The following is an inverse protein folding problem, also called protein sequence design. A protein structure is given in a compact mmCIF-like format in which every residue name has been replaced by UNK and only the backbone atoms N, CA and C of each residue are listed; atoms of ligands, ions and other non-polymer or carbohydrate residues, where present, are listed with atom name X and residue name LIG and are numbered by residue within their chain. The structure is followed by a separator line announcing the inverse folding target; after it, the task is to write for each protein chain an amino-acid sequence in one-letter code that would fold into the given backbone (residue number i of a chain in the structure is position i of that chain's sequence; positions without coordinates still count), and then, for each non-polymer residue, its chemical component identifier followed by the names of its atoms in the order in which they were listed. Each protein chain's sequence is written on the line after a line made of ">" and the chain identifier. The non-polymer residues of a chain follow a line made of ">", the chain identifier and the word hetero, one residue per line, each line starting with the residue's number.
data_IF_369158237208
#
_entry.id   IF_369158237208
#
_cell.length_a   1.000
_cell.length_b   1.000
_cell.length_c   1.000
_cell.angle_alpha   90.00
_cell.angle_beta   90.00
_cell.angle_gamma   90.00
#
_symmetry.space_group_name_H-M   'P 1'
#
loop_
_entity.id
_entity.type
_entity.pdbx_description
1 polymer ?
#
# COMPACT_ATOMS: atom_id res chain seq x y z
N UNK A 1 36.45 -54.84 12.41
CA UNK A 1 37.28 -54.22 13.59
C UNK A 1 37.62 -52.79 14.31
N UNK A 2 35.89 -52.74 14.20
CA UNK A 2 36.33 -51.85 16.27
C UNK A 2 36.68 -50.52 16.52
N UNK A 3 36.24 -49.17 16.73
CA UNK A 3 34.55 -49.30 17.53
C UNK A 3 34.95 -47.92 17.57
N UNK A 4 33.58 -47.57 18.10
CA UNK A 4 32.60 -46.28 18.62
C UNK A 4 33.43 -44.70 18.96
N UNK A 5 33.09 -44.17 19.21
CA UNK A 5 31.79 -43.33 20.02
C UNK A 5 31.00 -42.17 19.82
N UNK A 6 29.94 -42.59 19.82
CA UNK A 6 28.97 -41.56 20.08
C UNK A 6 28.67 -40.08 20.81
N UNK A 7 28.31 -39.17 19.82
CA UNK A 7 27.09 -38.39 21.15
C UNK A 7 25.95 -37.60 19.48
N UNK A 8 25.09 -37.36 20.20
CA UNK A 8 24.00 -37.17 19.25
C UNK A 8 22.96 -36.60 20.58
N UNK A 9 22.68 -34.74 20.19
CA UNK A 9 21.24 -34.46 20.66
C UNK A 9 21.02 -32.68 20.43
N UNK A 10 19.93 -33.04 19.74
CA UNK A 10 19.18 -31.80 19.40
C UNK A 10 18.33 -30.97 20.73
N UNK A 11 18.57 -29.70 20.40
CA UNK A 11 18.00 -28.82 21.24
C UNK A 11 17.27 -27.58 20.16
N UNK A 12 15.74 -27.46 20.63
CA UNK A 12 14.97 -26.69 20.01
C UNK A 12 14.56 -25.35 21.48
N UNK A 13 13.64 -24.80 21.26
CA UNK A 13 13.51 -23.23 21.95
C UNK A 13 13.60 -23.33 23.39
N UNK A 14 14.02 -22.45 23.88
CA UNK A 14 13.66 -22.05 25.46
C UNK A 14 12.13 -21.29 25.41
N UNK A 15 11.34 -21.70 26.61
CA UNK A 15 10.18 -21.13 26.78
C UNK A 15 10.88 -20.55 28.05
N UNK A 16 10.17 -18.88 28.18
CA UNK A 16 10.03 -18.00 28.89
C UNK A 16 9.02 -17.79 29.60
N UNK A 17 8.71 -18.13 30.90
CA UNK A 17 7.54 -17.77 31.98
C UNK A 17 8.34 -17.82 33.33
N UNK A 18 8.43 -16.68 34.27
CA UNK A 18 8.85 -16.38 35.17
C UNK A 18 9.00 -17.16 36.84
N UNK A 19 9.88 -17.13 37.41
CA UNK A 19 9.93 -17.25 38.81
C UNK A 19 10.22 -15.99 40.06
N UNK A 20 10.31 -15.67 40.64
CA UNK A 20 8.87 -16.31 41.50
C UNK A 20 8.96 -15.85 43.56
N UNK A 21 7.26 -15.80 43.84
CA UNK A 21 7.44 -15.73 44.90
C UNK A 21 8.26 -15.01 46.29
N UNK A 22 7.50 -14.47 46.97
CA UNK A 22 7.45 -14.79 48.65
C UNK A 22 5.63 -14.24 49.53
N UNK A 23 5.32 -15.73 49.28
CA UNK A 23 3.80 -16.06 50.36
C UNK A 23 4.52 -16.51 51.75
N UNK A 24 3.83 -15.87 52.54
CA UNK A 24 4.45 -16.63 54.32
C UNK A 24 2.92 -16.79 54.34
N UNK A 25 2.66 -18.26 54.53
CA UNK A 25 2.22 -19.06 55.73
C UNK A 25 1.06 -18.50 56.89
N UNK A 26 -0.31 -19.39 57.09
CA UNK A 26 -0.85 -19.68 57.66
C UNK A 26 -0.90 -20.80 59.09
N UNK A 27 -1.27 -20.29 59.95
CA UNK A 27 -1.46 -21.13 61.24
C UNK A 27 -1.93 -20.90 62.73
N UNK A 28 -3.08 -20.45 63.38
CA UNK A 28 -3.57 -21.28 64.02
C UNK A 28 -3.32 -20.65 65.45
N UNK A 29 -4.05 -20.24 66.31
CA UNK A 29 -4.73 -21.13 67.92
C UNK A 29 -4.92 -20.38 68.88
N UNK A 30 -5.79 -19.82 70.00
CA UNK A 30 -6.00 -19.29 71.37
C UNK A 30 -5.90 -18.39 71.53
N UNK A 31 -7.35 -17.35 72.23
CA UNK A 31 -7.91 -17.59 72.90
C UNK A 31 -7.67 -17.09 74.40
N UNK A 32 -7.37 -16.11 75.02
CA UNK A 32 -7.52 -16.09 76.13
C UNK A 32 -8.12 -14.67 76.89
N UNK A 33 -9.49 -14.94 77.63
CA UNK A 33 -10.53 -14.04 77.97
C UNK A 33 -10.09 -13.09 78.72
N UNK A 34 -10.69 -11.34 78.71
CA UNK A 34 -10.98 -10.55 79.17
C UNK A 34 -12.35 -10.25 79.13
N UNK A 35 -13.38 -10.72 80.52
CA UNK A 35 -14.35 -10.12 80.91
C UNK A 35 -14.76 -8.84 81.08
N UNK A 36 -14.93 -7.84 80.30
CA UNK A 36 -16.04 -6.83 81.09
C UNK A 36 -17.22 -6.60 80.93
N UNK A 37 -17.52 -6.41 82.28
CA UNK A 37 -19.12 -6.15 83.04
C UNK A 37 -19.93 -5.24 82.09
N UNK A 38 -20.88 -5.81 81.74
CA UNK A 38 -21.88 -5.39 80.96
C UNK A 38 -22.53 -4.35 81.53
N UNK A 39 -22.62 -3.36 81.69
CA UNK A 39 -23.86 -2.30 82.42
C UNK A 39 -24.34 -1.49 81.02
N UNK A 40 -25.63 -1.90 80.41
CA UNK A 40 -26.65 -1.86 79.80
C UNK A 40 -27.14 -0.27 79.86
N UNK A 41 -26.53 0.41 78.94
CA UNK A 41 -27.36 2.15 79.11
C UNK A 41 -27.66 2.01 77.22
N UNK A 42 -28.87 2.68 77.62
CA UNK A 42 -29.69 2.45 76.08
C UNK A 42 -28.91 2.78 74.84
N UNK A 43 -28.68 1.90 74.17
CA UNK A 43 -28.44 1.72 72.36
C UNK A 43 -29.65 1.80 71.81
N UNK A 44 -29.69 3.08 71.64
CA UNK A 44 -30.63 3.75 70.88
C UNK A 44 -30.67 2.43 69.03
N UNK A 45 -31.63 2.17 69.78
CA UNK A 45 -32.30 0.85 68.89
C UNK A 45 -32.55 1.69 67.18
N UNK A 46 -31.76 2.22 66.16
CA UNK A 46 -32.06 2.57 65.36
C UNK A 46 -33.36 1.77 64.97
N UNK A 47 -34.59 2.32 64.79
CA UNK A 47 -35.78 1.96 64.01
C UNK A 47 -35.18 1.53 62.71
N UNK A 48 -35.19 0.51 62.29
CA UNK A 48 -35.45 -0.30 61.22
C UNK A 48 -36.76 0.45 60.74
N UNK A 49 -37.09 0.93 59.17
CA UNK A 49 -37.84 1.34 58.73
C UNK A 49 -39.09 0.23 59.14
N UNK A 50 -40.35 0.77 59.96
CA UNK A 50 -41.08 -0.47 59.45
C UNK A 50 -41.44 -0.44 58.20
N UNK A 51 -41.11 -1.18 57.35
CA UNK A 51 -41.35 -1.16 55.99
C UNK A 51 -42.35 -2.59 56.35
N UNK A 52 -43.25 -1.58 56.32
CA UNK A 52 -45.06 -2.08 56.46
C UNK A 52 -45.06 -2.57 54.97
N UNK A 53 -44.63 -3.74 54.61
CA UNK A 53 -44.77 -3.95 52.91
C UNK A 53 -46.64 -3.88 52.95
N UNK A 54 -47.37 -2.91 52.85
CA UNK A 54 -48.49 -3.26 52.13
C UNK A 54 -48.28 -3.82 51.44
N UNK A 55 -48.79 -4.84 50.85
CA UNK A 55 -49.11 -5.81 49.11
C UNK A 55 -49.35 -4.55 48.10
N UNK A 56 -48.15 -4.64 47.86
CA UNK A 56 -48.18 -3.24 46.65
C UNK A 56 -49.45 -4.13 45.35
N UNK A 57 -50.09 -3.09 44.60
CA UNK A 57 -51.06 -3.78 43.79
C UNK A 57 -50.27 -4.14 43.13
N UNK A 58 -50.72 -5.23 42.41
CA UNK A 58 -50.15 -5.54 40.75
C UNK A 58 -49.69 -4.63 39.63
N UNK A 59 -50.39 -3.55 39.41
CA UNK A 59 -50.02 -2.92 38.71
C UNK A 59 -49.19 -1.79 39.39
N UNK A 60 -48.72 -1.84 40.84
CA UNK A 60 -47.42 -1.13 41.25
C UNK A 60 -46.38 -2.27 40.62
N UNK A 61 -46.17 -3.48 40.98
CA UNK A 61 -45.10 -4.10 40.24
C UNK A 61 -45.11 -3.92 38.74
N UNK A 62 -45.98 -4.06 37.74
CA UNK A 62 -45.87 -4.40 36.60
C UNK A 62 -45.63 -2.94 36.25
N UNK A 63 -45.66 -1.08 36.59
CA UNK A 63 -45.44 -0.13 36.30
C UNK A 63 -43.96 0.26 36.98
N UNK A 64 -43.52 -0.78 37.73
CA UNK A 64 -41.89 -0.76 38.55
C UNK A 64 -41.45 -1.89 37.54
N UNK A 65 -41.33 -3.06 37.13
CA UNK A 65 -41.40 -3.51 35.64
C UNK A 65 -41.12 -2.91 34.58
N UNK A 66 -41.90 -2.23 33.75
CA UNK A 66 -42.17 -1.49 33.15
C UNK A 66 -41.22 0.03 32.82
N UNK A 67 -40.69 0.55 34.24
CA UNK A 67 -39.65 1.18 34.23
C UNK A 67 -38.42 1.06 34.44
N UNK A 68 -38.46 -0.35 34.83
CA UNK A 68 -36.74 -0.52 34.71
C UNK A 68 -37.12 -1.19 32.99
N UNK A 69 -37.22 -2.11 32.81
CA UNK A 69 -37.46 -2.58 31.24
C UNK A 69 -37.42 -1.23 30.17
N UNK A 70 -38.31 -0.27 30.45
CA UNK A 70 -37.68 0.75 29.48
C UNK A 70 -36.16 1.42 29.70
N UNK A 71 -36.08 1.59 30.98
CA UNK A 71 -34.79 2.07 31.16
C UNK A 71 -33.35 1.64 30.67
N UNK A 72 -33.73 -0.44 30.54
CA UNK A 72 -32.59 -0.64 29.81
C UNK A 72 -32.95 -1.47 28.33
N UNK A 73 -33.95 -0.99 27.95
CA UNK A 73 -34.24 -0.96 26.51
C UNK A 73 -33.78 -0.18 26.21
N UNK A 74 -34.16 1.41 26.40
CA UNK A 74 -33.88 2.53 25.85
C UNK A 74 -32.28 2.96 26.25
N UNK A 75 -31.48 2.44 27.18
CA UNK A 75 -29.90 2.42 27.19
C UNK A 75 -29.32 1.54 26.25
N UNK A 76 -29.88 0.50 25.57
CA UNK A 76 -29.66 -0.69 24.19
C UNK A 76 -29.74 0.27 22.96
N UNK A 77 -31.09 0.48 23.10
CA UNK A 77 -31.35 1.60 21.64
C UNK A 77 -30.51 2.66 21.67
N UNK A 78 -30.26 3.32 22.37
CA UNK A 78 -29.61 4.69 22.60
C UNK A 78 -28.01 4.54 22.26
N UNK A 79 -27.59 3.01 23.03
CA UNK A 79 -26.06 2.90 22.65
C UNK A 79 -26.19 2.49 21.09
N UNK A 80 -27.09 2.21 20.34
CA UNK A 80 -27.02 1.13 19.14
C UNK A 80 -27.06 2.16 17.95
N UNK A 81 -27.68 3.15 18.57
CA UNK A 81 -28.29 4.22 17.82
C UNK A 81 -26.70 5.25 17.51
N UNK A 82 -26.28 5.36 19.10
CA UNK A 82 -24.71 6.25 19.13
C UNK A 82 -23.71 5.98 17.77
N UNK A 83 -23.90 3.88 18.28
CA UNK A 83 -22.81 3.39 17.68
C UNK A 83 -23.08 3.76 15.89
N UNK A 84 -24.33 3.34 15.53
CA UNK A 84 -24.40 3.78 14.19
C UNK A 84 -24.21 4.72 13.48
N UNK A 85 -24.54 5.72 14.62
CA UNK A 85 -24.09 7.70 14.20
C UNK A 85 -22.61 7.91 13.76
N UNK A 86 -21.73 7.40 15.10
CA UNK A 86 -20.26 6.77 15.06
C UNK A 86 -19.68 6.85 14.06
N UNK A 87 -20.26 5.25 13.53
CA UNK A 87 -19.69 4.62 12.41
C UNK A 87 -20.58 5.56 10.67
N UNK A 88 -21.24 5.99 10.76
CA UNK A 88 -21.59 6.59 9.29
C UNK A 88 -20.58 7.66 9.31
N UNK A 89 -20.02 8.66 10.62
CA UNK A 89 -19.20 9.78 10.43
C UNK A 89 -18.07 9.11 10.29
N UNK A 90 -17.57 7.80 10.52
CA UNK A 90 -16.04 7.77 9.87
C UNK A 90 -15.90 7.17 8.69
N UNK A 91 -16.97 6.29 8.62
CA UNK A 91 -17.28 6.01 7.24
C UNK A 91 -17.20 7.20 6.26
N UNK A 92 -17.83 8.38 6.22
CA UNK A 92 -17.68 9.52 5.31
C UNK A 92 -16.17 10.33 5.61
N UNK A 93 -15.47 10.09 6.69
CA UNK A 93 -14.48 10.68 7.38
C UNK A 93 -13.11 9.87 5.94
N UNK A 94 -13.47 8.42 6.01
CA UNK A 94 -12.60 7.52 5.60
C UNK A 94 -12.87 7.81 3.87
N UNK A 95 -14.41 7.99 3.40
CA UNK A 95 -14.67 7.84 1.76
C UNK A 95 -13.81 9.56 1.91
N UNK A 96 -13.80 10.40 2.33
CA UNK A 96 -13.47 11.46 2.08
C UNK A 96 -11.70 11.50 1.54
N UNK A 97 -10.71 10.87 2.53
CA UNK A 97 -9.55 10.29 2.88
C UNK A 97 -9.27 9.35 1.90
N UNK A 98 -10.07 8.30 1.07
CA UNK A 98 -9.93 7.66 0.23
C UNK A 98 -10.08 8.15 -1.12
N UNK A 99 -11.09 9.31 -1.25
CA UNK A 99 -11.16 9.81 -2.90
C UNK A 99 -9.65 10.39 -3.06
N UNK A 100 -9.14 11.25 -2.03
CA UNK A 100 -7.89 12.09 -1.88
C UNK A 100 -6.64 11.15 -2.44
N UNK A 101 -6.75 9.71 -1.56
CA UNK A 101 -5.85 9.11 -1.97
C UNK A 101 -5.78 8.47 -3.92
N UNK A 102 -6.91 7.89 -3.81
CA UNK A 102 -7.10 7.74 -5.43
C UNK A 102 -7.06 9.18 -6.30
N UNK A 103 -7.32 9.95 -6.16
CA UNK A 103 -7.28 11.47 -6.79
C UNK A 103 -5.66 11.75 -7.43
N UNK A 104 -4.86 11.55 -6.42
CA UNK A 104 -2.94 11.12 -6.04
C UNK A 104 -2.57 10.45 -6.79
N UNK A 105 -3.34 9.41 -6.65
CA UNK A 105 -2.40 7.93 -7.42
C UNK A 105 -3.35 8.36 -8.98
N UNK A 106 -4.43 8.52 -9.31
CA UNK A 106 -4.83 8.59 -10.67
C UNK A 106 -3.67 9.96 -11.81
N UNK A 107 -3.96 10.80 -10.63
CA UNK A 107 -2.83 11.72 -11.43
C UNK A 107 -1.86 11.09 -11.39
N UNK A 108 -0.70 10.59 -10.76
CA UNK A 108 0.61 9.68 -10.90
C UNK A 108 0.50 8.97 -12.08
N UNK A 109 -0.63 7.56 -12.27
CA UNK A 109 -0.81 7.09 -13.06
C UNK A 109 -0.56 7.67 -15.00
N UNK A 110 -1.41 8.42 -14.69
CA UNK A 110 -1.71 9.07 -16.16
C UNK A 110 -0.43 9.49 -16.73
N UNK A 111 0.19 9.89 -16.09
CA UNK A 111 1.65 10.56 -15.97
C UNK A 111 2.45 8.96 -16.46
N UNK A 112 2.87 8.27 -15.58
CA UNK A 112 3.19 7.00 -16.19
C UNK A 112 2.62 6.63 -17.59
N UNK A 113 1.26 6.02 -17.69
CA UNK A 113 0.68 5.72 -18.94
C UNK A 113 1.86 6.55 -20.01
N UNK A 114 1.91 7.69 -19.59
CA UNK A 114 2.40 8.81 -21.02
C UNK A 114 3.75 8.41 -21.61
N UNK A 115 4.54 8.33 -19.92
CA UNK A 115 6.27 7.58 -20.06
C UNK A 115 6.04 6.80 -20.80
N UNK A 116 5.37 5.37 -20.42
CA UNK A 116 5.13 4.19 -21.09
C UNK A 116 4.97 4.22 -22.57
N UNK A 117 4.19 4.95 -22.84
CA UNK A 117 3.73 5.20 -24.49
C UNK A 117 5.19 5.75 -25.35
N UNK A 118 5.90 7.31 -25.15
CA UNK A 118 6.60 7.61 -25.06
C UNK A 118 8.03 6.35 -24.93
N UNK A 119 8.07 5.60 -24.18
CA UNK A 119 9.53 4.47 -24.44
C UNK A 119 9.18 3.51 -25.02
N UNK A 120 7.92 2.98 -25.33
CA UNK A 120 7.65 1.93 -26.37
C UNK A 120 7.54 2.97 -27.96
N UNK A 121 6.90 4.17 -28.01
CA UNK A 121 7.39 4.54 -28.93
C UNK A 121 8.79 4.54 -30.03
N UNK A 122 9.91 5.06 -28.63
CA UNK A 122 11.23 5.18 -28.97
C UNK A 122 11.66 3.97 -29.02
N UNK A 123 10.94 2.66 -28.51
CA UNK A 123 11.84 1.30 -29.33
C UNK A 123 11.08 0.76 -30.17
N UNK A 124 10.27 0.81 -31.16
CA UNK A 124 9.43 0.62 -32.44
C UNK A 124 10.77 1.74 -33.41
N UNK A 125 10.91 2.78 -32.77
CA UNK A 125 11.82 4.00 -33.54
C UNK A 125 13.27 3.32 -33.92
N UNK A 126 13.56 2.26 -32.92
CA UNK A 126 15.21 2.11 -32.46
C UNK A 126 15.01 0.66 -33.36
N UNK A 127 13.50 -0.18 -33.45
CA UNK A 127 13.76 -1.69 -34.50
C UNK A 127 13.72 -1.39 -35.87
N UNK A 128 12.92 -0.19 -36.18
CA UNK A 128 12.89 0.62 -37.08
C UNK A 128 14.28 1.13 -38.03
N UNK A 129 15.15 1.53 -36.84
CA UNK A 129 16.33 2.47 -37.17
C UNK A 129 17.26 1.42 -37.53
N UNK A 130 17.74 -0.26 -36.76
CA UNK A 130 18.69 -1.02 -37.07
C UNK A 130 18.03 -2.12 -38.07
N UNK A 131 16.94 -1.87 -38.26
CA UNK A 131 16.09 -2.94 -39.55
C UNK A 131 17.57 -2.70 -40.73
N UNK A 132 17.75 -4.25 -40.76
CA UNK A 132 18.72 -4.61 -41.90
C UNK A 132 20.18 -3.98 -42.25
N UNK A 133 20.45 -3.07 -40.48
CA UNK A 133 21.74 -2.29 -40.64
C UNK A 133 22.72 -2.79 -40.55
N UNK A 134 23.84 -3.17 -40.96
CA UNK A 134 25.35 -3.65 -40.45
C UNK A 134 25.84 -2.52 -39.79
N UNK A 135 26.68 -3.22 -39.03
CA UNK A 135 27.60 -2.56 -37.28
C UNK A 135 28.50 -1.46 -38.09
N UNK A 136 28.65 -1.01 -39.26
CA UNK A 136 29.58 0.14 -39.97
C UNK A 136 28.70 1.24 -40.16
N UNK A 137 27.23 0.42 -40.54
CA UNK A 137 26.10 1.69 -40.73
C UNK A 137 25.29 2.00 -39.90
N UNK A 138 25.31 2.29 -38.29
CA UNK A 138 24.83 2.45 -37.33
C UNK A 138 26.13 3.62 -36.22
N UNK A 139 25.52 5.01 -36.86
CA UNK A 139 26.27 5.68 -36.11
C UNK A 139 26.29 5.47 -34.28
N UNK A 140 27.28 6.01 -33.31
CA UNK A 140 26.85 5.75 -31.66
C UNK A 140 25.85 7.17 -31.45
N UNK A 141 26.37 8.17 -31.71
CA UNK A 141 25.18 9.17 -31.61
C UNK A 141 23.55 8.87 -31.80
N UNK A 142 23.36 8.41 -33.04
CA UNK A 142 22.28 8.37 -33.30
C UNK A 142 22.08 6.64 -32.34
N UNK A 143 22.33 5.83 -32.35
CA UNK A 143 22.11 4.83 -31.11
C UNK A 143 21.85 4.93 -30.21
N UNK A 144 22.82 6.21 -29.40
CA UNK A 144 22.65 6.90 -28.31
C UNK A 144 21.41 7.35 -28.37
N UNK A 145 20.70 8.42 -29.05
CA UNK A 145 19.25 9.15 -29.21
C UNK A 145 18.15 7.86 -29.08
N UNK A 146 18.18 7.15 -29.76
CA UNK A 146 17.26 6.08 -29.62
C UNK A 146 16.92 4.96 -28.59
N UNK A 147 18.15 4.91 -27.95
CA UNK A 147 18.19 4.30 -26.58
C UNK A 147 18.17 5.10 -25.21
N UNK A 148 18.03 6.51 -25.78
CA UNK A 148 17.93 7.64 -24.31
C UNK A 148 16.45 7.62 -23.90
N UNK A 149 16.26 6.69 -22.91
CA UNK A 149 14.64 7.09 -22.03
C UNK A 149 14.86 5.98 -21.41
N UNK A 150 14.46 6.28 -20.12
CA UNK A 150 14.20 5.30 -18.90
C UNK A 150 13.25 4.32 -19.28
N UNK A 151 14.02 3.09 -18.87
CA UNK A 151 14.08 1.71 -19.02
C UNK A 151 12.97 1.42 -17.84
N UNK A 152 12.84 1.99 -16.72
CA UNK A 152 11.89 2.22 -15.96
C UNK A 152 11.43 3.52 -16.10
N UNK A 153 10.26 3.08 -15.56
CA UNK A 153 9.22 4.28 -15.52
C UNK A 153 9.67 4.32 -13.82
N UNK A 154 8.89 5.71 -13.27
CA UNK A 154 8.82 6.18 -11.99
C UNK A 154 8.70 5.18 -11.02
N UNK A 155 8.77 4.52 -9.89
CA UNK A 155 8.40 4.13 -8.99
C UNK A 155 7.03 4.55 -8.42
N UNK A 156 6.17 3.28 -8.64
CA UNK A 156 4.72 3.88 -7.39
C UNK A 156 4.78 3.58 -6.65
N UNK A 157 4.12 4.85 -6.15
CA UNK A 157 4.03 5.02 -4.62
C UNK A 157 2.19 5.51 -4.34
N UNK A 158 2.09 4.45 -4.24
CA UNK A 158 0.22 4.11 -4.07
C UNK A 158 0.41 4.91 -2.62
N UNK A 159 -1.02 5.84 -2.68
CA UNK A 159 -1.44 6.28 -1.89
C UNK A 159 -2.39 5.00 -0.80
N UNK A 160 -2.08 4.63 0.37
CA UNK A 160 -2.60 3.43 1.30
C UNK A 160 -2.64 3.44 2.33
N UNK A 161 -2.46 4.87 2.65
CA UNK A 161 -2.69 5.17 4.11
C UNK A 161 -3.47 5.20 4.64
N UNK A 162 -4.74 5.55 4.14
CA UNK A 162 -6.24 5.22 4.21
C UNK A 162 -6.89 3.76 4.43
N UNK A 163 -6.18 3.15 3.18
CA UNK A 163 -6.85 1.95 3.08
C UNK A 163 -6.04 1.18 3.95
N UNK A 164 -5.19 0.91 4.80
CA UNK A 164 -4.45 0.03 5.55
C UNK A 164 -4.47 0.59 7.24
N UNK A 165 -5.29 1.97 7.12
CA UNK A 165 -5.88 2.29 8.15
C UNK A 165 -7.43 1.43 8.44
N UNK A 166 -8.20 1.41 7.27
CA UNK A 166 -9.21 0.88 7.10
C UNK A 166 -9.32 -0.60 7.62
N UNK A 167 -8.34 -1.33 7.07
CA UNK A 167 -8.05 -2.88 7.18
C UNK A 167 -7.31 -3.15 8.76
N UNK A 168 -6.68 -2.30 8.78
CA UNK A 168 -5.87 -2.53 9.89
C UNK A 168 -7.01 -2.36 11.52
N UNK A 169 -7.83 -1.10 11.38
CA UNK A 169 -9.36 -0.64 12.31
C UNK A 169 -10.13 -1.66 12.27
N UNK A 170 -10.34 -2.88 11.48
CA UNK A 170 -11.35 -3.44 10.88
C UNK A 170 -12.86 -2.50 10.22
N UNK A 171 -12.42 -1.06 10.34
CA UNK A 171 -12.90 -0.17 10.04
C UNK A 171 -14.59 -0.36 8.26
N UNK A 172 -14.03 -1.33 8.03
CA UNK A 172 -14.48 -2.03 6.96
C UNK A 172 -15.96 -1.77 6.97
N UNK A 173 -16.39 -2.64 8.23
CA UNK A 173 -17.57 -2.56 8.10
C UNK A 173 -18.58 -1.41 8.16
N UNK A 174 -17.96 0.04 8.15
CA UNK A 174 -18.48 0.90 8.41
C UNK A 174 -18.98 1.22 7.11
N UNK A 175 -18.42 0.78 5.74
CA UNK A 175 -18.90 0.87 4.89
C UNK A 175 -20.62 0.36 4.16
N UNK A 176 -21.60 0.36 4.08
CA UNK A 176 -22.86 -0.18 4.23
C UNK A 176 -23.21 -0.85 2.42
N UNK A 177 -22.12 -0.33 1.33
CA UNK A 177 -22.24 -0.64 -0.06
C UNK A 177 -20.90 -1.80 -0.09
N UNK A 178 -21.54 -2.80 -0.48
CA UNK A 178 -20.47 -3.92 -0.48
C UNK A 178 -19.80 -3.23 -2.22
N UNK A 179 -20.56 -3.10 -3.26
CA UNK A 179 -19.97 -2.35 -3.88
C UNK A 179 -18.55 -1.90 -3.63
N UNK A 180 -18.80 -0.97 -3.01
CA UNK A 180 -17.39 -0.10 -2.99
C UNK A 180 -16.20 -0.94 -1.97
N UNK A 181 -16.88 -1.74 -1.42
CA UNK A 181 -15.86 -2.51 -0.17
C UNK A 181 -15.01 -3.51 -1.18
N UNK A 182 -15.72 -4.01 -2.64
CA UNK A 182 -15.34 -5.06 -3.66
C UNK A 182 -14.09 -3.85 -3.99
N UNK A 183 -14.97 -2.80 -4.69
CA UNK A 183 -13.69 -1.98 -5.60
C UNK A 183 -12.77 -1.69 -5.11
N UNK A 184 -12.74 -1.40 -3.83
CA UNK A 184 -11.15 -0.83 -2.56
C UNK A 184 -10.74 -1.93 -2.56
N UNK A 185 -11.41 -3.47 -2.41
CA UNK A 185 -10.07 -4.35 -2.47
C UNK A 185 -10.04 -4.94 -4.25
N UNK A 186 -10.52 -4.59 -4.68
CA UNK A 186 -9.52 -4.57 -6.57
C UNK A 186 -8.66 -4.01 -6.89
N UNK A 187 -8.56 -2.74 -5.91
CA UNK A 187 -7.55 -1.36 -6.43
C UNK A 187 -6.40 -1.87 -5.33
N UNK A 188 -6.86 -2.42 -3.94
CA UNK A 188 -5.35 -2.77 -3.47
C UNK A 188 -4.70 -3.95 -3.48
N UNK A 189 -5.65 -5.04 -4.33
CA UNK A 189 -4.98 -5.93 -5.11
C UNK A 189 -3.99 -5.44 -6.22
N UNK A 190 -4.76 -4.59 -6.95
CA UNK A 190 -4.22 -4.43 -8.49
C UNK A 190 -2.90 -3.54 -8.31
N UNK A 191 -2.75 -2.62 -7.17
CA UNK A 191 -1.87 -1.56 -7.03
C UNK A 191 -0.63 -2.75 -6.38
N UNK A 192 -0.87 -4.15 -5.47
CA UNK A 192 0.64 -4.58 -5.24
C UNK A 192 0.89 -5.19 -6.08
N UNK A 193 -0.12 -5.98 -6.93
CA UNK A 193 0.13 -7.01 -8.05
C UNK A 193 1.04 -5.57 -8.50
N UNK A 194 1.19 -4.63 -9.12
CA UNK A 194 2.16 -3.66 -9.49
C UNK A 194 3.37 -3.38 -9.15
N UNK A 195 3.23 -3.26 -7.97
CA UNK A 195 4.62 -3.38 -7.23
C UNK A 195 5.16 -4.47 -7.27
N UNK A 196 5.10 -5.76 -7.44
CA UNK A 196 5.99 -6.48 -7.54
C UNK A 196 6.09 -6.74 -9.32
N UNK A 197 5.70 -6.41 -10.34
CA UNK A 197 5.81 -6.14 -11.46
C UNK A 197 7.03 -5.21 -11.71
N UNK A 198 7.13 -4.13 -11.26
CA UNK A 198 8.08 -2.94 -10.79
C UNK A 198 9.74 -3.78 -10.09
N UNK A 199 9.05 -4.14 -9.55
CA UNK A 199 10.18 -5.28 -8.90
C UNK A 199 11.27 -6.08 -9.65
N UNK A 200 10.21 -7.23 -10.57
CA UNK A 200 10.48 -7.64 -11.36
C UNK A 200 11.21 -7.34 -13.18
N UNK A 201 10.65 -5.85 -13.10
CA UNK A 201 11.59 -5.43 -14.62
C UNK A 201 12.48 -4.59 -13.57
N UNK A 202 13.19 -4.49 -12.57
CA UNK A 202 14.40 -3.69 -12.00
C UNK A 202 15.40 -5.00 -12.59
N UNK A 203 15.62 -6.11 -12.54
CA UNK A 203 16.12 -7.22 -13.13
C UNK A 203 16.52 -6.88 -14.94
N UNK A 204 15.46 -6.71 -15.55
CA UNK A 204 15.51 -6.17 -17.02
C UNK A 204 16.02 -5.09 -17.25
N UNK A 205 15.76 -3.88 -16.78
CA UNK A 205 16.74 -2.51 -16.14
C UNK A 205 17.95 -3.02 -16.61
N UNK A 206 18.27 -3.60 -15.17
CA UNK A 206 19.97 -3.49 -14.96
C UNK A 206 20.30 -4.41 -16.68
N UNK A 207 19.82 -5.67 -16.90
CA UNK A 207 20.70 -6.42 -17.97
C UNK A 207 20.51 -4.93 -19.32
N UNK A 208 20.06 -4.59 -19.19
CA UNK A 208 19.37 -3.72 -20.46
C UNK A 208 20.91 -2.85 -20.31
N UNK A 209 20.62 -2.30 -19.19
CA UNK A 209 21.61 -1.03 -18.42
C UNK A 209 23.31 -1.94 -18.84
N UNK A 210 23.45 -3.08 -18.09
CA UNK A 210 24.76 -3.43 -18.29
C UNK A 210 25.54 -3.45 -20.14
N UNK A 211 24.35 -4.16 -20.88
CA UNK A 211 24.41 -4.16 -22.52
C UNK A 211 24.76 -3.06 -23.21
N UNK A 212 23.83 -2.12 -22.67
CA UNK A 212 24.09 -1.02 -23.13
C UNK A 212 25.35 -0.28 -23.08
N UNK A 213 25.56 -0.20 -22.15
CA UNK A 213 27.10 0.61 -21.66
C UNK A 213 28.73 -0.39 -21.93
N UNK A 214 28.17 -1.67 -22.69
CA UNK A 214 28.99 -2.40 -23.25
C UNK A 214 29.22 -1.95 -24.75
N UNK A 215 28.30 -1.13 -25.58
CA UNK A 215 27.80 -1.45 -26.51
C UNK A 215 27.90 0.26 -26.89
N UNK A 216 27.34 1.47 -26.55
CA UNK A 216 27.81 2.65 -26.55
C UNK A 216 28.43 3.16 -25.90
N UNK A 217 28.80 4.41 -26.66
CA UNK A 217 29.70 5.39 -25.59
C UNK A 217 28.82 6.22 -25.22
N UNK A 218 28.88 6.31 -24.01
CA UNK A 218 27.45 7.40 -23.82
C UNK A 218 28.17 8.78 -23.41
N UNK A 219 29.09 9.53 -23.85
CA UNK A 219 29.86 10.59 -23.67
C UNK A 219 29.16 11.81 -24.53
N UNK A 220 28.23 11.95 -24.41
CA UNK A 220 27.32 12.69 -25.40
C UNK A 220 27.15 14.20 -24.32
N UNK A 221 27.24 15.37 -24.61
CA UNK A 221 26.60 16.58 -23.63
C UNK A 221 25.18 16.74 -24.44
N UNK A 222 24.22 16.53 -23.04
CA UNK A 222 23.21 17.00 -23.38
C UNK A 222 22.22 18.34 -22.71
N UNK A 223 21.57 18.98 -23.26
CA UNK A 223 20.68 20.29 -22.93
C UNK A 223 20.26 19.57 -21.48
N UNK A 224 20.83 20.24 -20.20
CA UNK A 224 19.41 20.17 -18.94
C UNK A 224 18.06 20.62 -19.21
N UNK A 225 17.81 21.62 -20.04
CA UNK A 225 16.53 21.86 -20.11
C UNK A 225 15.63 21.21 -20.73
N UNK A 226 16.33 20.43 -21.42
CA UNK A 226 15.50 19.14 -22.11
C UNK A 226 14.63 17.63 -21.45
N UNK A 227 13.76 17.35 -21.00
CA UNK A 227 13.03 16.34 -20.28
C UNK A 227 13.42 15.16 -21.66
N UNK A 228 14.34 14.21 -21.67
CA UNK A 228 14.31 13.75 -22.89
C UNK A 228 13.18 12.23 -22.63
N UNK A 229 12.72 11.92 -21.54
CA UNK A 229 11.82 11.28 -21.16
C UNK A 229 9.93 11.75 -21.48
N UNK A 230 9.53 12.60 -22.43
CA UNK A 230 8.76 13.30 -22.72
C UNK A 230 8.84 13.50 -24.44
N UNK A 231 10.01 13.61 -24.95
CA UNK A 231 10.33 13.56 -26.28
C UNK A 231 10.38 12.32 -27.35
N UNK A 232 9.60 12.58 -28.32
CA UNK A 232 10.14 11.25 -29.24
C UNK A 232 11.49 11.25 -29.42
N UNK A 233 12.41 10.14 -30.32
CA UNK A 233 13.40 9.73 -30.60
C UNK A 233 14.36 10.50 -31.58
N UNK A 234 13.61 11.05 -32.59
CA UNK A 234 13.86 11.69 -33.37
C UNK A 234 14.16 13.19 -33.15
N UNK A 235 13.41 13.60 -32.29
CA UNK A 235 13.48 15.35 -31.64
C UNK A 235 14.57 15.19 -30.94
N UNK A 236 15.12 13.87 -30.09
CA UNK A 236 16.72 13.69 -28.91
C UNK A 236 17.55 13.59 -30.39
N UNK A 237 17.66 12.59 -31.31
CA UNK A 237 18.39 12.65 -32.26
C UNK A 237 18.79 14.58 -32.59
N UNK A 238 17.62 14.87 -33.52
CA UNK A 238 17.71 16.49 -34.19
C UNK A 238 18.53 17.19 -32.72
N UNK A 239 18.51 17.27 -31.44
CA UNK A 239 19.13 17.93 -30.36
C UNK A 239 20.41 17.64 -30.33
N UNK A 240 21.25 16.07 -30.71
CA UNK A 240 22.11 15.93 -30.49
C UNK A 240 23.09 16.40 -31.70
N UNK A 241 22.33 16.33 -33.13
CA UNK A 241 22.91 16.58 -34.24
C UNK A 241 23.21 17.76 -34.31
N UNK A 242 22.09 18.95 -33.52
CA UNK A 242 22.54 20.39 -33.56
C UNK A 242 24.27 20.88 -32.41
N UNK A 243 23.92 19.94 -31.30
CA UNK A 243 25.04 20.23 -30.30
C UNK A 243 26.39 19.03 -30.99
N UNK A 244 27.03 19.16 -31.79
CA UNK A 244 28.33 18.92 -32.42
C UNK A 244 29.43 19.35 -31.57
N UNK A 245 29.85 18.28 -30.63
CA UNK A 245 31.14 18.44 -30.38
C UNK A 245 31.88 17.87 -31.11
N UNK A 246 33.37 18.08 -31.20
CA UNK A 246 34.46 18.19 -31.58
C UNK A 246 34.97 16.42 -30.61
N UNK A 247 34.92 15.29 -30.84
CA UNK A 247 35.72 14.33 -30.36
C UNK A 247 36.84 13.42 -30.70
N UNK A 248 37.91 14.44 -30.06
CA UNK A 248 39.65 13.47 -30.52
C UNK A 248 39.37 13.79 -31.73
N UNK A 249 38.95 14.69 -32.65
CA UNK A 249 38.92 15.19 -34.21
C UNK A 249 38.03 14.02 -35.39
N UNK A 250 37.00 13.33 -34.28
CA UNK A 250 36.19 12.23 -35.28
C UNK A 250 34.55 13.37 -34.85
N UNK A 251 33.66 13.44 -35.90
CA UNK A 251 31.79 13.95 -35.58
C UNK A 251 31.57 13.44 -34.58
N UNK A 252 31.51 12.31 -34.24
CA UNK A 252 31.20 11.32 -33.89
C UNK A 252 31.93 10.15 -32.67
N UNK A 253 31.32 10.19 -31.74
CA UNK A 253 32.03 8.56 -30.52
C UNK A 253 31.91 7.40 -31.49
N UNK A 254 32.55 6.54 -31.25
CA UNK A 254 32.80 5.21 -31.53
C UNK A 254 32.08 4.23 -30.61
N UNK A 255 31.07 3.31 -31.61
CA UNK A 255 30.71 2.15 -30.70
C UNK A 255 31.81 1.50 -30.18
N UNK A 256 31.51 1.01 -28.61
CA UNK A 256 32.47 0.28 -28.05
C UNK A 256 32.44 -1.32 -28.58
N UNK A 257 31.61 -1.40 -29.55
CA UNK A 257 31.66 -2.84 -29.95
C UNK A 257 32.10 -2.82 -31.26
N UNK A 258 32.57 -4.06 -32.16
CA UNK A 258 31.89 -4.28 -34.14
C UNK A 258 31.83 -5.27 -34.12
N UNK A 259 30.72 -6.09 -33.04
CA UNK A 259 29.84 -7.13 -33.25
C UNK A 259 28.30 -6.75 -33.31
N UNK A 260 27.66 -6.70 -34.22
CA UNK A 260 26.28 -6.58 -34.73
C UNK A 260 25.53 -7.16 -33.94
N UNK A 261 25.84 -8.22 -32.93
CA UNK A 261 25.33 -9.58 -32.29
C UNK A 261 24.90 -9.09 -31.05
N UNK A 262 25.90 -8.18 -30.51
CA UNK A 262 25.78 -7.52 -28.95
C UNK A 262 24.41 -6.51 -29.37
N UNK A 263 24.38 -5.66 -30.02
CA UNK A 263 23.37 -4.81 -30.55
C UNK A 263 22.03 -5.42 -30.58
N UNK A 264 21.70 -6.36 -31.72
CA UNK A 264 20.99 -7.38 -31.90
C UNK A 264 20.58 -8.02 -30.28
N UNK A 265 21.22 -8.28 -29.27
CA UNK A 265 20.87 -8.85 -28.09
C UNK A 265 20.48 -7.66 -27.53
N UNK A 266 21.02 -6.76 -27.50
CA UNK A 266 20.58 -5.47 -26.81
C UNK A 266 18.73 -4.94 -27.16
N UNK A 267 18.30 -5.61 -28.43
CA UNK A 267 17.19 -4.84 -29.41
C UNK A 267 15.92 -5.66 -28.86
N UNK A 268 17.08 -6.94 -28.63
CA UNK A 268 15.46 -8.28 -28.04
C UNK A 268 15.28 -7.87 -26.35
N UNK A 269 16.03 -7.20 -25.57
CA UNK A 269 15.87 -6.97 -24.34
C UNK A 269 14.84 -6.07 -24.06
N UNK A 270 15.04 -4.95 -25.39
CA UNK A 270 14.11 -3.76 -25.49
C UNK A 270 12.68 -4.37 -26.01
N UNK A 271 12.69 -5.02 -27.13
CA UNK A 271 11.35 -5.33 -27.34
C UNK A 271 10.58 -6.31 -25.93
N UNK A 272 11.44 -7.23 -25.67
CA UNK A 272 11.07 -7.49 -24.28
C UNK A 272 10.34 -6.23 -23.42
N UNK A 273 11.21 -5.26 -23.24
CA UNK A 273 10.56 -4.42 -22.75
C UNK A 273 9.26 -3.76 -22.93
N UNK A 274 9.45 -3.51 -24.13
CA UNK A 274 8.28 -2.97 -24.96
C UNK A 274 6.93 -3.57 -24.89
N UNK A 275 6.76 -5.11 -24.71
CA UNK A 275 5.60 -5.69 -24.39
C UNK A 275 5.30 -5.66 -23.14
N UNK A 276 6.40 -5.59 -21.76
CA UNK A 276 5.53 -5.86 -20.56
C UNK A 276 5.10 -4.13 -20.91
N UNK A 277 5.63 -2.90 -21.19
CA UNK A 277 4.84 -1.84 -21.01
C UNK A 277 3.73 -1.14 -21.73
N UNK A 278 3.67 -1.99 -23.27
CA UNK A 278 2.15 -2.54 -23.91
C UNK A 278 1.29 -2.70 -22.85
N UNK A 279 1.19 -3.82 -21.88
CA UNK A 279 0.55 -4.73 -21.15
C UNK A 279 0.10 -3.73 -19.82
N UNK A 280 1.15 -3.09 -19.01
CA UNK A 280 0.83 -2.47 -17.89
C UNK A 280 0.41 -0.79 -18.22
N UNK A 281 0.97 -0.04 -19.65
CA UNK A 281 -0.03 1.03 -19.67
C UNK A 281 -1.14 0.59 -20.56
N UNK A 282 -1.52 0.16 -21.59
CA UNK A 282 -2.44 0.12 -22.60
C UNK A 282 -3.90 -0.42 -21.86
N UNK A 283 -3.21 -1.73 -20.74
CA UNK A 283 -4.74 -2.42 -20.53
C UNK A 283 -4.44 -2.36 -18.55
N UNK A 284 -3.54 -2.29 -17.80
CA UNK A 284 -3.45 -2.54 -16.75
C UNK A 284 -4.02 -1.61 -16.32
N UNK A 285 -3.16 -0.42 -15.96
CA UNK A 285 -3.07 0.85 -15.55
C UNK A 285 -4.29 2.11 -16.23
N UNK A 286 -4.85 1.59 -17.55
CA UNK A 286 -5.76 2.10 -18.25
C UNK A 286 -7.26 1.55 -17.34
N UNK A 287 -7.35 0.31 -17.43
CA UNK A 287 -8.30 -0.11 -16.34
C UNK A 287 -7.85 0.39 -14.85
N UNK A 288 -7.02 0.19 -14.26
CA UNK A 288 -6.98 1.08 -12.98
C UNK A 288 -7.61 2.49 -12.87
N UNK A 289 -7.06 3.15 -13.87
CA UNK A 289 -7.47 5.11 -13.76
C UNK A 289 -8.99 4.78 -14.09
N UNK A 290 -9.93 3.96 -14.84
CA UNK A 290 -11.25 3.50 -14.64
C UNK A 290 -11.84 3.26 -13.73
N UNK A 291 -11.62 2.31 -12.80
CA UNK A 291 -12.14 2.00 -11.66
C UNK A 291 -11.94 2.61 -11.02
N UNK A 292 -10.87 3.37 -10.37
CA UNK A 292 -10.32 4.34 -9.51
C UNK A 292 -11.23 5.66 -9.49
N UNK A 293 -11.39 6.31 -10.93
CA UNK A 293 -12.61 7.23 -11.34
C UNK A 293 -13.63 6.66 -10.88
N UNK A 294 -14.34 5.71 -11.13
CA UNK A 294 -15.77 5.34 -11.26
C UNK A 294 -15.82 5.10 -9.63
N UNK A 295 -14.78 3.96 -8.39
CA UNK A 295 -14.64 4.55 -7.23
C UNK A 295 -15.05 5.80 -6.63
N UNK A 296 -14.19 6.72 -6.92
CA UNK A 296 -14.19 7.93 -6.42
C UNK A 296 -16.05 8.76 -6.79
N UNK A 297 -16.53 8.73 -8.07
CA UNK A 297 -17.43 9.13 -8.16
C UNK A 297 -18.83 8.26 -7.42
N UNK A 298 -18.45 6.79 -6.61
CA UNK A 298 -19.15 6.18 -5.86
C UNK A 298 -19.01 6.67 -4.94
N UNK A 299 -18.05 6.79 -4.18
CA UNK A 299 -18.00 7.40 -2.51
C UNK A 299 -18.58 9.04 -2.77
N UNK A 300 -18.39 9.72 -3.80
CA UNK A 300 -18.15 11.22 -3.44
C UNK A 300 -20.31 10.92 -3.39
N UNK A 301 -20.78 10.29 -4.35
CA UNK A 301 -22.57 9.84 -3.95
C UNK A 301 -23.13 9.35 -3.19
N UNK A 302 -22.28 8.24 -2.18
CA UNK A 302 -22.81 7.55 -1.38
C UNK A 302 -22.89 8.14 -0.01
N UNK A 303 -21.74 8.93 0.28
CA UNK A 303 -21.28 9.90 1.21
C UNK A 303 -21.52 11.83 1.09
N UNK A 304 -22.20 11.76 -0.17
CA UNK A 304 -22.60 13.09 -0.08
C UNK A 304 -21.31 13.94 -0.01
N UNK A 305 -20.33 13.63 -1.01
CA UNK A 305 -18.84 14.63 -0.58
C UNK A 305 -18.97 15.36 -1.99
N UNK A 306 -18.23 16.73 -2.14
CA UNK A 306 -18.62 17.22 -2.65
C UNK A 306 -17.07 17.06 -3.52
N UNK A 307 -17.19 17.54 -4.87
CA UNK A 307 -15.77 17.82 -5.29
C UNK A 307 -14.85 18.78 -5.10
N UNK A 308 -13.86 19.07 -4.50
CA UNK A 308 -12.65 20.23 -4.24
C UNK A 308 -12.51 20.93 -5.58
N UNK A 309 -13.10 21.44 -6.23
CA UNK A 309 -12.26 21.77 -7.93
C UNK A 309 -11.30 23.06 -7.47
#
# INVERSE_FOLDING_TARGET
>A
MSDNINDDTLDKPIISQPENLSDEIISANDTDSIIQKQETENMEVHHHPDIHHKKKNFKEYFLEFLMIFLAVTMGFFAESYREYSVEKARAKEYANSLIHDLEKDTAMVQIDISQMKHARSKIDSLASFLKDKKIGEISNRQFFGYTLFPTLYRPFTWSRATLDEIKSSGSLRYFDNDSIIMRVSAYDALTKHMDQDFNGDVALTERVSEKRNRIIDMNYSLPDSVNYSLIDADSIITILLKNKTNYNGHDDLQLLTSNINDIRSLLNDYLDIRQSLYIRGDRELTHLLSDATQLITMLQKEYSIKDEQ
#
